data_IF_579088658739
#
_entry.id   IF_579088658739
#
_cell.length_a   1.000
_cell.length_b   1.000
_cell.length_c   1.000
_cell.angle_alpha   90.00
_cell.angle_beta   90.00
_cell.angle_gamma   90.00
#
_symmetry.space_group_name_H-M   'P 1'
#
loop_
_entity.id
_entity.type
_entity.pdbx_description
1 polymer ?
#
# COMPACT_ATOMS: atom_id res chain seq x y z
N UNK A 1 -66.17 47.90 -4.41
CA UNK A 1 -65.27 48.48 -2.90
C UNK A 1 -64.65 46.71 -2.92
N UNK A 2 -63.17 46.88 -2.54
CA UNK A 2 -62.60 46.10 -1.93
C UNK A 2 -62.07 44.37 -2.78
N UNK A 3 -60.96 44.31 -3.27
CA UNK A 3 -60.35 43.40 -4.17
C UNK A 3 -60.18 42.46 -2.82
N UNK A 4 -60.48 41.19 -2.96
CA UNK A 4 -59.63 40.25 -1.70
C UNK A 4 -58.95 39.78 -3.13
N UNK A 5 -57.27 39.86 -2.64
CA UNK A 5 -56.23 39.25 -3.06
C UNK A 5 -56.15 38.21 -2.86
N UNK A 6 -56.36 36.64 -3.28
CA UNK A 6 -55.83 35.70 -3.13
C UNK A 6 -54.33 34.93 -3.29
N UNK A 7 -53.55 35.51 -2.52
CA UNK A 7 -51.86 35.09 -2.50
C UNK A 7 -51.73 33.38 -2.61
N UNK A 8 -51.49 32.83 -3.44
CA UNK A 8 -50.93 31.68 -3.25
C UNK A 8 -50.14 31.30 -3.14
N UNK A 9 -49.41 30.56 -1.73
CA UNK A 9 -48.09 30.58 -2.03
C UNK A 9 -47.86 29.10 -1.98
N UNK A 10 -47.18 29.17 -3.25
CA UNK A 10 -46.51 27.50 -3.74
C UNK A 10 -45.57 27.65 -3.23
N UNK A 11 -45.71 26.45 -2.37
CA UNK A 11 -44.46 25.88 -0.90
C UNK A 11 -43.26 25.42 -2.07
N UNK A 12 -42.72 25.18 -2.87
CA UNK A 12 -41.26 24.85 -3.48
C UNK A 12 -40.94 23.62 -2.77
N UNK A 13 -41.38 22.99 -1.84
CA UNK A 13 -40.42 21.55 -1.54
C UNK A 13 -39.30 21.12 -2.49
N UNK A 14 -37.90 21.99 -2.42
CA UNK A 14 -36.72 21.48 -2.83
C UNK A 14 -36.01 20.24 -1.88
N UNK A 15 -37.13 18.86 -2.08
CA UNK A 15 -36.43 17.98 -2.24
C UNK A 15 -35.08 17.97 -2.06
N UNK A 16 -34.50 18.25 -1.37
CA UNK A 16 -32.51 18.01 -2.14
C UNK A 16 -32.60 16.46 -1.57
N UNK A 17 -32.19 15.80 -3.03
CA UNK A 17 -31.51 14.78 -3.13
C UNK A 17 -30.13 15.00 -2.26
N UNK A 18 -29.88 14.35 -1.20
CA UNK A 18 -28.67 14.09 -0.89
C UNK A 18 -28.31 13.16 -0.89
N UNK A 19 -27.40 13.51 -1.91
CA UNK A 19 -26.62 12.37 -2.20
C UNK A 19 -25.83 12.26 -1.34
N UNK A 20 -25.74 11.07 -0.76
CA UNK A 20 -25.27 10.79 0.12
C UNK A 20 -23.43 10.52 -0.44
N UNK A 21 -22.88 11.11 -0.55
CA UNK A 21 -21.43 11.81 -0.48
C UNK A 21 -20.89 10.31 0.24
N UNK A 22 -20.27 9.27 -0.21
CA UNK A 22 -19.53 8.45 0.41
C UNK A 22 -18.72 8.80 0.80
N UNK A 23 -18.17 8.56 2.64
CA UNK A 23 -17.35 8.90 2.97
C UNK A 23 -16.17 8.10 3.02
N UNK A 24 -15.06 8.76 3.00
CA UNK A 24 -13.37 8.20 3.39
C UNK A 24 -13.69 7.27 3.85
N UNK A 25 -14.42 6.93 5.15
CA UNK A 25 -14.62 5.60 6.14
C UNK A 25 -15.18 4.66 5.96
N UNK A 26 -16.44 4.97 5.06
CA UNK A 26 -17.07 4.05 4.34
C UNK A 26 -16.31 3.39 3.10
N UNK A 27 -15.86 4.15 2.46
CA UNK A 27 -15.12 3.59 1.30
C UNK A 27 -13.69 2.76 2.14
N UNK A 28 -12.73 3.02 3.01
CA UNK A 28 -11.97 2.30 3.69
C UNK A 28 -12.24 0.58 4.64
N UNK A 29 -13.64 1.17 5.27
CA UNK A 29 -14.62 -0.12 5.31
C UNK A 29 -14.95 -1.14 4.96
N UNK A 30 -15.20 -0.77 3.65
CA UNK A 30 -16.00 -1.71 2.29
C UNK A 30 -14.31 -2.84 2.04
N UNK A 31 -13.33 -1.48 1.90
CA UNK A 31 -12.06 -2.36 1.59
C UNK A 31 -11.54 -3.41 2.02
N UNK A 32 -11.16 -2.70 3.40
CA UNK A 32 -11.01 -3.79 5.10
C UNK A 32 -11.85 -5.08 4.82
N UNK A 33 -13.51 -4.98 4.60
CA UNK A 33 -13.93 -6.03 4.66
C UNK A 33 -14.08 -6.41 3.16
N UNK A 34 -13.04 -6.10 2.04
CA UNK A 34 -13.24 -6.82 0.84
C UNK A 34 -11.87 -7.60 1.08
N UNK A 35 -11.13 -7.08 1.39
CA UNK A 35 -9.50 -8.13 1.59
C UNK A 35 -9.83 -8.74 3.19
N UNK A 36 -10.68 -9.10 3.54
CA UNK A 36 -10.80 -10.38 4.75
C UNK A 36 -10.93 -9.95 5.92
N UNK A 37 -11.29 -8.86 5.99
CA UNK A 37 -11.42 -7.83 7.23
C UNK A 37 -10.40 -7.31 8.27
N UNK A 38 -10.85 -6.61 9.53
CA UNK A 38 -9.64 -5.91 10.36
C UNK A 38 -9.30 -6.86 11.00
N UNK A 39 -10.02 -8.01 11.78
CA UNK A 39 -9.59 -8.74 12.63
C UNK A 39 -8.69 -10.08 11.89
N UNK A 40 -9.00 -10.53 10.88
CA UNK A 40 -7.90 -11.24 10.13
C UNK A 40 -6.31 -10.74 10.05
N UNK A 41 -6.66 -9.21 9.60
CA UNK A 41 -5.40 -8.91 9.42
C UNK A 41 -4.71 -8.24 10.65
N UNK A 42 -5.43 -7.83 11.53
CA UNK A 42 -4.38 -8.07 12.85
C UNK A 42 -3.88 -8.95 13.41
N UNK A 43 -4.15 -10.18 12.99
CA UNK A 43 -3.47 -11.17 13.35
C UNK A 43 -2.15 -11.33 12.63
N UNK A 44 -1.98 -10.63 11.44
CA UNK A 44 -0.88 -10.82 10.76
C UNK A 44 0.60 -10.38 11.12
N UNK A 45 1.33 -11.41 12.15
CA UNK A 45 2.67 -10.58 12.38
C UNK A 45 3.59 -10.95 11.64
N UNK A 46 3.77 -11.42 11.03
CA UNK A 46 4.50 -12.24 10.06
C UNK A 46 3.82 -12.67 8.49
N UNK A 47 4.88 -11.94 7.57
CA UNK A 47 4.79 -12.49 6.10
C UNK A 47 6.19 -12.46 5.26
N UNK A 48 5.80 -13.35 4.38
CA UNK A 48 6.69 -13.75 3.71
C UNK A 48 6.49 -13.93 2.32
N UNK A 49 6.66 -13.14 1.25
CA UNK A 49 6.29 -13.00 -0.27
C UNK A 49 7.88 -13.50 -1.26
N UNK A 50 7.49 -14.14 -2.23
CA UNK A 50 8.16 -14.46 -3.37
C UNK A 50 7.49 -13.93 -4.55
N UNK A 51 8.31 -13.73 -5.42
CA UNK A 51 7.66 -13.77 -7.35
C UNK A 51 9.12 -13.35 -7.81
N UNK A 52 8.85 -12.92 -9.25
CA UNK A 52 9.87 -11.92 -10.55
C UNK A 52 9.62 -11.32 -10.71
N UNK A 53 10.32 -10.26 -11.11
CA UNK A 53 9.77 -9.20 -12.34
C UNK A 53 10.72 -8.90 -13.42
N UNK A 54 10.35 -9.10 -14.52
CA UNK A 54 11.72 -9.24 -15.85
C UNK A 54 11.53 -7.35 -16.11
N UNK A 55 12.90 -7.14 -15.89
CA UNK A 55 13.39 -6.07 -16.11
C UNK A 55 14.07 -6.34 -17.71
N UNK A 56 13.99 -5.53 -18.44
CA UNK A 56 14.57 -5.06 -19.94
C UNK A 56 15.05 -6.73 -20.42
N UNK A 57 14.26 -7.69 -20.30
CA UNK A 57 14.39 -9.57 -20.86
C UNK A 57 15.00 -10.29 -19.86
N UNK A 58 15.30 -9.70 -18.26
CA UNK A 58 16.02 -10.59 -17.46
C UNK A 58 15.09 -10.49 -15.91
N UNK A 59 15.43 -11.80 -15.85
CA UNK A 59 14.49 -11.93 -14.45
C UNK A 59 15.26 -12.08 -13.03
N UNK A 60 14.42 -10.71 -12.78
CA UNK A 60 14.92 -10.15 -10.71
C UNK A 60 13.66 -11.40 -10.30
N UNK A 61 14.74 -12.09 -9.32
CA UNK A 61 13.74 -12.62 -8.48
C UNK A 61 13.97 -12.01 -6.89
N UNK A 62 12.82 -11.92 -6.52
CA UNK A 62 12.65 -11.24 -5.18
C UNK A 62 11.76 -12.30 -4.18
N UNK A 63 12.52 -11.93 -2.69
CA UNK A 63 11.54 -12.45 -1.28
C UNK A 63 11.94 -10.97 -0.92
N UNK A 64 10.78 -11.15 0.00
CA UNK A 64 10.17 -10.26 1.05
C UNK A 64 9.69 -10.67 2.11
N UNK A 65 10.62 -10.95 3.87
CA UNK A 65 10.38 -11.19 5.19
C UNK A 65 9.94 -10.21 5.67
N UNK A 66 8.66 -9.88 6.50
CA UNK A 66 8.64 -8.44 7.24
C UNK A 66 7.69 -9.36 8.53
N UNK A 67 8.57 -8.75 9.90
CA UNK A 67 7.65 -9.46 10.88
C UNK A 67 7.66 -7.53 11.37
N UNK A 68 6.34 -7.69 11.82
CA UNK A 68 5.17 -6.71 12.15
C UNK A 68 6.15 -5.63 13.18
N UNK A 69 6.31 -4.54 12.73
CA UNK A 69 6.82 -3.77 13.10
C UNK A 69 8.03 -3.89 14.24
N UNK A 70 8.84 -5.11 13.51
CA UNK A 70 10.30 -5.13 14.14
C UNK A 70 11.17 -5.43 13.09
N UNK A 71 10.95 -5.92 11.94
CA UNK A 71 12.42 -5.82 10.99
C UNK A 71 11.31 -6.47 9.22
N UNK A 72 12.18 -5.98 8.19
CA UNK A 72 12.21 -6.12 6.73
C UNK A 72 13.35 -6.30 6.51
N UNK A 73 13.39 -7.79 5.74
CA UNK A 73 14.79 -7.84 4.73
C UNK A 73 14.17 -8.21 3.28
N UNK A 74 14.53 -7.60 2.83
CA UNK A 74 14.18 -8.16 0.97
C UNK A 74 15.27 -8.45 0.10
N UNK A 75 15.22 -9.31 -0.16
CA UNK A 75 16.74 -10.22 -1.32
C UNK A 75 16.06 -9.88 -2.46
N UNK A 76 17.55 -9.35 -3.29
CA UNK A 76 17.04 -9.42 -4.31
C UNK A 76 18.03 -10.06 -5.04
N UNK A 77 17.42 -10.78 -6.01
CA UNK A 77 18.45 -12.12 -7.03
C UNK A 77 18.49 -11.33 -8.52
N UNK A 78 19.95 -11.02 -8.74
CA UNK A 78 19.93 -10.60 -10.26
C UNK A 78 21.20 -11.80 -10.95
N UNK A 79 21.20 -12.34 -11.92
CA UNK A 79 22.32 -13.51 -12.74
C UNK A 79 23.48 -13.98 -11.73
N UNK A 80 22.40 -15.09 -10.71
CA UNK A 80 23.10 -15.66 -9.73
C UNK A 80 23.76 -14.87 -8.44
N UNK A 81 24.11 -13.38 -8.61
CA UNK A 81 24.17 -12.72 -7.23
C UNK A 81 23.00 -12.25 -6.66
N UNK A 82 22.89 -11.90 -5.56
CA UNK A 82 22.00 -11.62 -4.55
C UNK A 82 22.25 -10.57 -3.46
N UNK A 83 21.74 -9.60 -4.25
CA UNK A 83 21.82 -8.19 -2.85
C UNK A 83 20.60 -8.29 -1.82
N UNK A 84 20.57 -7.13 -1.15
CA UNK A 84 19.24 -7.14 0.19
C UNK A 84 19.34 -5.76 0.28
N UNK A 85 18.01 -5.62 0.54
CA UNK A 85 17.59 -4.57 1.76
C UNK A 85 17.24 -5.21 2.84
N UNK A 86 17.42 -4.32 3.96
CA UNK A 86 17.08 -4.93 5.49
C UNK A 86 17.10 -3.61 6.42
N UNK A 87 16.05 -3.52 6.80
CA UNK A 87 14.91 -2.45 7.94
C UNK A 87 14.76 -2.86 9.14
N UNK A 88 14.85 -2.08 9.87
CA UNK A 88 14.07 -2.42 11.35
C UNK A 88 14.18 -0.90 11.87
N UNK A 89 13.09 -0.60 13.18
CA UNK A 89 12.56 0.64 13.67
C UNK A 89 13.85 1.67 13.54
N UNK A 90 15.13 1.19 14.13
CA UNK A 90 16.30 1.95 14.85
C UNK A 90 17.45 2.08 13.57
N UNK A 91 17.43 1.06 12.62
CA UNK A 91 18.35 0.70 11.78
C UNK A 91 18.19 -0.25 10.45
N UNK A 92 18.84 0.02 9.35
CA UNK A 92 18.67 -0.47 8.26
C UNK A 92 20.27 -0.71 7.18
N UNK A 93 19.83 -1.37 5.94
CA UNK A 93 21.14 -1.63 4.87
C UNK A 93 20.69 -1.89 4.08
N UNK A 94 21.39 -1.76 2.71
CA UNK A 94 21.55 -1.57 1.70
C UNK A 94 23.00 -2.40 1.29
N UNK A 95 22.41 -3.88 0.66
CA UNK A 95 23.79 -4.28 -0.38
C UNK A 95 23.16 -4.93 -1.61
N UNK A 96 23.81 -4.38 -2.29
CA UNK A 96 23.30 -4.59 -3.74
C UNK A 96 24.82 -4.96 -4.92
N UNK A 97 25.56 -5.87 -4.40
CA UNK A 97 26.70 -6.69 -5.29
C UNK A 97 26.86 -6.66 -6.80
N UNK A 98 25.35 -6.35 -7.36
CA UNK A 98 25.59 -6.46 -8.91
C UNK A 98 25.33 -4.73 -9.61
N UNK A 99 25.22 -3.88 -8.19
CA UNK A 99 25.67 -2.80 -8.60
C UNK A 99 27.60 -1.93 -8.22
N UNK A 100 28.22 -2.98 -8.04
CA UNK A 100 29.35 -2.78 -7.42
C UNK A 100 29.54 -2.13 -5.91
N UNK A 101 28.81 -2.90 -5.24
CA UNK A 101 28.93 -2.51 -3.47
C UNK A 101 29.10 -3.77 -3.29
N UNK A 102 30.42 -3.44 -2.67
CA UNK A 102 31.18 -4.30 -2.10
C UNK A 102 31.14 -4.72 -0.69
N UNK A 103 30.03 -3.88 -0.05
CA UNK A 103 30.08 -4.04 1.65
C UNK A 103 28.32 -3.45 1.72
N UNK A 104 27.57 -3.80 2.85
CA UNK A 104 26.33 -3.32 3.22
C UNK A 104 26.39 -1.76 4.01
N UNK A 105 25.77 -1.17 3.17
CA UNK A 105 25.81 0.52 3.46
C UNK A 105 24.88 0.68 4.52
N UNK A 106 24.73 1.49 5.69
CA UNK A 106 23.89 1.88 6.07
C UNK A 106 22.74 2.84 5.39
N UNK A 107 21.66 2.58 5.80
CA UNK A 107 21.03 3.48 5.51
C UNK A 107 20.34 4.43 6.36
N UNK A 108 20.13 6.07 6.10
CA UNK A 108 19.94 7.63 6.64
C UNK A 108 19.21 7.20 7.71
N UNK A 109 18.96 7.93 8.73
CA UNK A 109 17.00 8.09 9.67
C UNK A 109 16.44 8.63 9.08
N UNK A 110 16.71 9.55 8.25
CA UNK A 110 15.16 10.38 7.12
C UNK A 110 14.55 9.04 6.50
N UNK A 111 16.17 8.09 5.59
CA UNK A 111 15.21 7.08 4.97
C UNK A 111 14.48 6.04 6.01
N UNK A 112 15.02 5.36 7.18
CA UNK A 112 14.49 4.95 8.15
C UNK A 112 12.85 5.64 7.87
N UNK A 113 13.01 6.63 8.87
CA UNK A 113 11.84 7.45 9.01
C UNK A 113 10.76 7.79 7.92
N UNK A 114 11.18 7.52 6.22
CA UNK A 114 10.51 7.86 5.48
C UNK A 114 9.81 6.18 5.46
N UNK A 115 10.50 4.93 5.34
CA UNK A 115 10.06 3.62 5.15
C UNK A 115 9.43 2.93 6.16
N UNK A 116 8.99 3.85 7.63
CA UNK A 116 8.84 3.13 8.62
C UNK A 116 7.23 2.64 8.55
N UNK A 117 6.78 2.53 7.71
CA UNK A 117 5.54 2.08 7.24
C UNK A 117 5.10 0.36 6.58
N UNK A 118 6.54 0.52 5.67
CA UNK A 118 6.89 -0.64 5.43
C UNK A 118 6.64 -1.68 6.78
N UNK A 119 7.32 -1.49 7.86
CA UNK A 119 7.10 -2.41 8.93
C UNK A 119 5.99 -3.07 9.33
N UNK A 120 4.84 -2.73 8.79
CA UNK A 120 3.09 -2.51 9.18
C UNK A 120 2.76 -3.89 8.05
N UNK A 121 2.99 -5.10 8.84
CA UNK A 121 2.18 -6.05 7.75
C UNK A 121 0.29 -6.17 7.54
N UNK A 122 0.28 -4.87 8.32
CA UNK A 122 -1.53 -5.30 8.29
C UNK A 122 -1.92 -4.11 7.63
N UNK A 123 -1.21 -3.31 6.82
CA UNK A 123 -1.36 -2.46 6.05
C UNK A 123 -2.24 -0.98 6.65
N UNK A 124 -1.72 0.00 5.25
CA UNK A 124 -2.01 1.89 5.85
C UNK A 124 -3.33 1.59 6.06
N UNK A 125 -4.46 1.09 5.96
CA UNK A 125 -5.60 1.41 6.10
C UNK A 125 -6.56 1.15 7.01
N UNK A 126 -5.83 -0.78 7.71
CA UNK A 126 -6.80 -1.06 9.29
C UNK A 126 -5.90 -0.54 10.03
N UNK A 127 -7.01 0.23 10.85
CA UNK A 127 -7.12 1.16 12.27
C UNK A 127 -6.38 1.91 11.93
N UNK A 128 -6.25 3.00 10.54
CA UNK A 128 -5.66 3.77 9.97
C UNK A 128 -5.69 5.24 11.47
N UNK A 129 -6.41 5.65 12.07
CA UNK A 129 -7.09 6.23 12.71
C UNK A 129 -5.89 6.39 13.95
N UNK A 130 -5.78 5.03 14.54
CA UNK A 130 -5.56 4.58 15.54
C UNK A 130 -3.87 4.67 15.43
N UNK A 131 -3.55 4.49 14.12
CA UNK A 131 -1.95 4.57 14.13
C UNK A 131 -1.13 5.88 13.53
N UNK A 132 -2.38 6.97 13.60
CA UNK A 132 -1.71 8.58 13.55
C UNK A 132 -2.14 9.19 12.01
N UNK A 133 -2.88 8.00 11.33
CA UNK A 133 -3.05 8.62 9.82
C UNK A 133 -4.36 8.78 9.55
N UNK A 134 -4.30 10.23 8.91
CA UNK A 134 -5.64 10.41 8.06
C UNK A 134 -5.76 10.07 6.88
N UNK A 135 -7.15 9.94 6.43
CA UNK A 135 -7.53 9.87 4.93
C UNK A 135 -8.88 10.22 4.52
N UNK A 136 -8.16 11.19 3.04
CA UNK A 136 -9.38 12.00 2.86
C UNK A 136 -10.03 11.46 1.66
N UNK A 137 -11.01 11.71 1.25
CA UNK A 137 -11.84 11.29 0.16
C UNK A 137 -11.42 12.23 -1.21
N UNK A 138 -10.93 12.04 -2.61
CA UNK A 138 -11.19 13.50 -3.07
C UNK A 138 -11.92 12.84 -4.48
N UNK A 139 -12.90 12.54 -4.00
CA UNK A 139 -13.79 11.99 -5.57
C UNK A 139 -13.91 10.65 -5.64
N UNK A 140 -13.96 10.59 -7.56
CA UNK A 140 -13.60 9.68 -8.40
C UNK A 140 -12.42 10.34 -9.55
N UNK A 141 -11.44 8.97 -9.78
CA UNK A 141 -10.64 9.22 -10.88
C UNK A 141 -11.00 7.90 -11.82
N UNK A 142 -10.40 8.44 -12.78
CA UNK A 142 -10.12 7.31 -13.94
C UNK A 142 -8.85 6.25 -13.92
N UNK A 143 -9.20 5.14 -13.85
CA UNK A 143 -7.68 4.00 -13.76
C UNK A 143 -7.93 3.42 -14.79
N UNK A 144 -7.40 3.37 -16.03
CA UNK A 144 -7.83 2.41 -16.78
C UNK A 144 -9.22 2.31 -17.79
N UNK A 145 -10.29 3.22 -17.45
CA UNK A 145 -11.43 2.78 -17.79
C UNK A 145 -12.42 2.03 -16.33
N UNK A 146 -11.76 2.22 -15.36
CA UNK A 146 -12.45 1.74 -13.93
C UNK A 146 -12.72 3.29 -13.47
N UNK A 147 -13.69 4.17 -13.20
CA UNK A 147 -14.12 4.96 -12.09
C UNK A 147 -13.83 4.45 -10.46
N UNK A 148 -12.71 4.69 -10.72
CA UNK A 148 -12.14 3.94 -9.00
C UNK A 148 -12.13 5.21 -8.00
N UNK A 149 -12.29 5.47 -6.48
CA UNK A 149 -12.56 5.87 -5.27
C UNK A 149 -11.34 6.56 -5.37
N UNK A 150 -11.53 7.90 -5.17
CA UNK A 150 -9.42 8.25 -5.06
C UNK A 150 -9.21 8.87 -3.75
N UNK A 151 -8.83 8.40 -2.82
CA UNK A 151 -8.08 8.10 -1.36
C UNK A 151 -7.24 8.63 -1.23
N UNK A 152 -6.78 9.75 -0.65
CA UNK A 152 -5.70 10.58 -0.23
C UNK A 152 -4.88 9.75 1.50
N UNK A 153 -3.53 9.13 1.72
CA UNK A 153 -3.52 8.73 3.00
C UNK A 153 -2.24 9.62 3.57
N UNK A 154 -2.90 10.47 4.74
CA UNK A 154 -1.49 11.35 5.34
C UNK A 154 -0.95 10.20 6.36
N UNK A 155 0.12 9.73 6.32
CA UNK A 155 0.42 8.87 7.31
C UNK A 155 1.37 9.78 8.81
N UNK A 156 1.38 9.43 9.83
CA UNK A 156 2.02 10.10 10.99
C UNK A 156 3.20 10.77 10.65
N UNK A 157 4.05 9.76 9.79
CA UNK A 157 5.35 10.36 9.21
C UNK A 157 5.60 11.87 8.55
N UNK A 158 4.13 11.97 7.70
CA UNK A 158 3.76 13.36 6.99
C UNK A 158 3.91 12.56 5.16
N UNK A 159 4.52 11.34 5.35
CA UNK A 159 4.37 10.64 3.90
C UNK A 159 3.13 10.58 3.49
N UNK A 160 2.63 10.83 1.86
CA UNK A 160 1.26 10.76 1.31
C UNK A 160 1.53 9.55 0.82
N UNK A 161 0.68 9.23 0.39
CA UNK A 161 0.32 7.96 -0.75
C UNK A 161 -1.40 8.33 -1.33
N UNK A 162 -1.45 8.21 -2.37
CA UNK A 162 -2.73 8.04 -3.16
C UNK A 162 -3.09 6.30 -3.46
N UNK A 163 -4.39 6.01 -3.06
CA UNK A 163 -4.87 4.84 -3.35
C UNK A 163 -6.36 5.13 -4.19
N UNK A 164 -6.45 4.14 -5.12
CA UNK A 164 -7.88 3.79 -6.28
C UNK A 164 -8.24 2.59 -5.80
N UNK A 165 -9.25 3.17 -5.31
CA UNK A 165 -10.35 1.56 -5.03
C UNK A 165 -11.52 1.47 -5.92
N UNK A 166 -11.35 -0.22 -6.67
CA UNK A 166 -12.75 -0.27 -7.52
C UNK A 166 -13.87 -0.59 -6.75
N UNK A 167 -14.98 0.47 -7.07
CA UNK A 167 -16.23 0.43 -6.52
C UNK A 167 -17.24 -0.84 -6.65
N UNK A 168 -16.63 -1.76 -7.42
CA UNK A 168 -17.59 -2.84 -7.91
C UNK A 168 -16.36 -4.10 -6.83
N UNK A 169 -15.18 -4.06 -6.94
CA UNK A 169 -14.43 -5.10 -5.95
C UNK A 169 -14.20 -4.44 -4.46
N UNK A 170 -14.27 -3.79 -4.19
CA UNK A 170 -13.78 -2.78 -3.19
C UNK A 170 -12.05 -2.94 -3.11
N UNK A 171 -11.26 -3.71 -4.01
CA UNK A 171 -9.74 -4.01 -4.10
C UNK A 171 -9.29 -2.24 -4.48
N UNK A 172 -7.77 -1.75 -3.93
CA UNK A 172 -6.90 -1.11 -4.46
C UNK A 172 -6.68 -1.85 -5.87
N UNK A 173 -6.80 -0.89 -6.99
CA UNK A 173 -6.38 -0.95 -8.52
C UNK A 173 -4.81 -0.48 -8.70
N UNK A 174 -5.07 0.92 -7.94
CA UNK A 174 -3.63 1.79 -7.81
C UNK A 174 -3.07 2.28 -6.85
N UNK A 175 -1.96 2.47 -6.93
CA UNK A 175 -1.20 3.75 -5.47
C UNK A 175 -0.43 4.23 -6.40
N UNK A 176 -0.35 5.48 -5.59
CA UNK A 176 0.52 6.34 -6.29
C UNK A 176 1.25 7.28 -5.30
N UNK A 177 2.36 7.12 -4.92
CA UNK A 177 3.28 7.82 -3.96
C UNK A 177 4.49 8.59 -4.33
N UNK A 178 4.84 9.71 -3.63
CA UNK A 178 6.04 10.06 -3.82
C UNK A 178 7.51 9.43 -3.11
N UNK A 179 8.26 9.75 -4.05
CA UNK A 179 9.51 8.87 -3.40
C UNK A 179 10.96 9.98 -3.74
N UNK A 180 12.49 9.79 -2.96
CA UNK A 180 13.48 10.16 -3.38
C UNK A 180 14.17 9.28 -4.39
N UNK A 181 14.36 9.71 -5.47
CA UNK A 181 15.42 8.90 -6.40
C UNK A 181 16.56 10.18 -6.85
N UNK A 182 17.78 9.62 -6.45
CA UNK A 182 18.49 10.93 -6.86
C UNK A 182 18.62 12.16 -6.50
N UNK A 183 18.15 12.55 -5.36
CA UNK A 183 17.95 13.79 -4.64
C UNK A 183 16.44 14.29 -5.57
N UNK A 184 15.86 13.78 -6.14
CA UNK A 184 14.37 14.57 -7.13
C UNK A 184 13.38 13.83 -6.19
N UNK A 185 12.30 14.27 -6.33
CA UNK A 185 11.07 13.55 -5.79
C UNK A 185 10.56 13.02 -7.19
N UNK A 186 10.72 11.83 -7.41
CA UNK A 186 9.71 11.04 -8.08
C UNK A 186 8.66 10.60 -7.95
N UNK A 187 7.70 10.61 -8.90
CA UNK A 187 6.10 9.83 -8.32
C UNK A 187 6.29 8.10 -9.15
N UNK A 188 5.91 7.57 -7.95
CA UNK A 188 5.99 5.91 -7.45
C UNK A 188 4.53 5.43 -8.28
N UNK A 189 4.14 5.18 -9.64
CA UNK A 189 2.69 4.38 -10.24
C UNK A 189 2.80 2.99 -9.47
N UNK A 190 1.90 2.28 -8.99
CA UNK A 190 1.92 0.90 -8.71
C UNK A 190 0.65 0.37 -8.72
N UNK A 191 0.06 -0.30 -10.15
CA UNK A 191 -1.15 -1.16 -10.30
C UNK A 191 -0.78 -2.62 -9.83
N UNK A 192 -2.53 -2.89 -8.88
CA UNK A 192 -2.59 -4.54 -8.10
C UNK A 192 -3.62 -4.62 -8.89
N UNK A 193 -3.12 -6.27 -8.99
CA UNK A 193 -4.57 -7.08 -9.43
C UNK A 193 -4.15 -9.05 -8.94
N UNK A 194 -4.68 -9.41 -9.43
CA UNK A 194 -5.02 -10.96 -9.19
C UNK A 194 -5.15 -10.97 -7.63
N UNK A 195 -6.24 -10.52 -7.29
CA UNK A 195 -6.24 -10.69 -5.84
C UNK A 195 -6.72 -12.16 -5.35
N UNK A 196 -6.11 -12.54 -4.07
CA UNK A 196 -5.80 -14.21 -3.94
C UNK A 196 -6.66 -14.00 -2.55
N UNK A 197 -7.58 -14.63 -2.17
CA UNK A 197 -7.36 -15.24 -0.60
C UNK A 197 -7.01 -16.35 -0.14
N UNK A 198 -6.06 -15.91 0.80
CA UNK A 198 -5.15 -16.86 1.62
C UNK A 198 -5.94 -17.66 2.57
N UNK A 199 -5.46 -18.67 3.52
CA UNK A 199 -6.14 -19.84 4.14
C UNK A 199 -6.41 -19.07 5.29
N UNK A 200 -5.51 -17.89 6.26
CA UNK A 200 -5.78 -16.66 7.50
C UNK A 200 -6.62 -16.20 7.05
N UNK A 201 -7.54 -16.10 5.94
CA UNK A 201 -8.91 -15.31 5.78
C UNK A 201 -8.70 -13.75 4.92
N UNK A 202 -6.72 -13.64 4.81
CA UNK A 202 -6.85 -12.12 4.43
C UNK A 202 -6.89 -12.62 2.66
N UNK A 203 -7.14 -11.44 1.99
CA UNK A 203 -6.75 -10.75 0.73
C UNK A 203 -5.83 -10.47 0.14
N UNK A 204 -4.50 -10.53 -0.68
CA UNK A 204 -3.44 -10.15 -1.14
C UNK A 204 -3.49 -9.89 -3.07
N UNK A 205 -2.70 -9.41 -3.36
CA UNK A 205 -2.43 -8.94 -4.66
C UNK A 205 -1.53 -9.86 -4.76
N UNK A 206 -1.51 -11.05 -5.88
CA UNK A 206 -0.68 -11.40 -6.58
C UNK A 206 0.34 -10.91 -7.65
N UNK A 207 -0.02 -9.62 -8.58
CA UNK A 207 0.14 -9.34 -9.67
C UNK A 207 0.20 -7.47 -8.82
N UNK A 208 1.83 -6.97 -8.97
CA UNK A 208 2.16 -5.77 -8.81
C UNK A 208 2.83 -5.41 -10.01
N UNK A 209 2.04 -3.96 -11.18
CA UNK A 209 3.07 -3.53 -11.96
C UNK A 209 3.17 -2.71 -11.79
N UNK A 210 4.83 -2.32 -11.47
CA UNK A 210 5.67 -1.03 -11.74
C UNK A 210 6.26 -0.40 -12.49
N UNK A 211 6.16 0.76 -12.07
CA UNK A 211 6.77 1.85 -13.34
C UNK A 211 7.75 0.34 -14.79
N UNK A 212 9.01 -0.28 -14.34
CA UNK A 212 10.02 -0.63 -14.52
C UNK A 212 9.40 -2.54 -15.01
N UNK A 213 8.63 -2.86 -14.82
CA UNK A 213 8.22 -4.11 -15.28
C UNK A 213 6.79 -4.51 -13.84
N UNK A 214 6.35 -5.75 -14.61
CA UNK A 214 5.21 -6.60 -13.55
C UNK A 214 5.67 -7.84 -12.91
N UNK A 215 5.98 -7.68 -11.35
CA UNK A 215 5.74 -8.68 -10.83
C UNK A 215 4.95 -9.54 -10.42
N UNK A 216 5.17 -10.37 -10.58
CA UNK A 216 4.18 -11.46 -10.55
C UNK A 216 4.56 -12.96 -9.11
N UNK A 217 4.04 -12.29 -7.74
CA UNK A 217 4.14 -13.22 -6.96
C UNK A 217 3.47 -14.47 -6.56
N UNK A 218 4.31 -15.02 -6.59
CA UNK A 218 4.16 -17.13 -6.77
C UNK A 218 4.24 -17.54 -5.61
N UNK A 219 4.60 -17.00 -4.47
CA UNK A 219 4.24 -17.66 -2.69
C UNK A 219 4.16 -16.01 -2.12
N UNK A 220 2.78 -17.08 -0.88
CA UNK A 220 2.53 -15.99 0.11
C UNK A 220 2.39 -16.88 1.03
N UNK A 221 3.24 -16.94 2.32
CA UNK A 221 3.06 -16.86 3.81
C UNK A 221 3.04 -16.30 4.82
N UNK A 222 1.95 -16.39 5.73
CA UNK A 222 1.67 -15.51 6.67
C UNK A 222 2.11 -16.67 8.17
N UNK A 223 2.50 -15.29 9.12
CA UNK A 223 2.71 -16.30 10.43
C UNK A 223 3.37 -17.23 10.46
N UNK A 224 4.46 -17.30 9.76
CA UNK A 224 5.70 -18.79 9.82
C UNK A 224 6.23 -17.38 10.77
N UNK A 225 7.04 -18.95 11.88
CA UNK A 225 8.01 -18.12 12.74
C UNK A 225 9.35 -17.54 12.09
N UNK A 226 10.00 -16.47 12.34
CA UNK A 226 10.82 -15.65 11.54
C UNK A 226 11.54 -15.15 12.51
N UNK A 227 13.17 -16.25 12.00
CA UNK A 227 14.66 -15.55 13.07
C UNK A 227 15.31 -13.87 13.18
N UNK A 228 14.95 -13.27 14.09
CA UNK A 228 14.86 -11.50 13.95
C UNK A 228 16.50 -11.67 13.57
N UNK A 229 17.29 -12.45 13.60
CA UNK A 229 18.56 -12.45 13.10
C UNK A 229 18.80 -12.02 11.61
N UNK A 230 17.61 -12.21 10.92
CA UNK A 230 17.48 -12.08 9.29
C UNK A 230 17.39 -10.76 9.09
N UNK A 231 17.26 -9.90 10.30
CA UNK A 231 17.51 -8.54 10.13
C UNK A 231 18.64 -7.41 10.42
N UNK A 232 19.39 -8.35 10.48
CA UNK A 232 21.21 -8.28 10.64
C UNK A 232 21.83 -8.31 9.02
N UNK A 233 22.53 -7.62 8.96
CA UNK A 233 23.41 -7.57 7.91
C UNK A 233 24.43 -8.78 7.75
N UNK A 234 24.66 -9.71 6.65
CA UNK A 234 25.66 -10.76 6.43
C UNK A 234 26.69 -10.28 6.80
N UNK A 235 27.63 -11.07 7.88
CA UNK A 235 28.42 -10.95 8.28
C UNK A 235 29.01 -11.27 7.40
N UNK A 236 30.53 -11.22 6.32
CA UNK A 236 31.17 -11.85 5.58
C UNK A 236 32.38 -11.77 6.76
#
# INVERSE_FOLDING_TARGET
MKALRNLLTTLFVAGGLLAQAQTADEIVAKHITAIGGADSWKKVNSMYQEGSVTVQGTDVAIAMTVLHNKGMRQNISLMGMTGYQIMTPTAGWNFMPFQGQQKPEAITADELKENADELDTQGELVDYKSKGHTVEYLGKDDVEGTEAYKLRITHKSGKVKTFYIDPASNYIIRTVSKQKANGQEVEMTTDLSDYKKLPEGIVVPMSVKLPFGQMKVTKVEVNKPVDENLFKPDVK
#
